data_IF_111610936117
#
_entry.id   IF_111610936117
#
_cell.length_a   1.000
_cell.length_b   1.000
_cell.length_c   1.000
_cell.angle_alpha   90.00
_cell.angle_beta   90.00
_cell.angle_gamma   90.00
#
_symmetry.space_group_name_H-M   'P 1'
#
loop_
_entity.id
_entity.type
_entity.pdbx_description
1 polymer ?
#
# COMPACT_ATOMS: atom_id res chain seq x y z
N UNK A 1 36.85 22.55 50.38
CA UNK A 1 35.40 21.75 51.04
C UNK A 1 34.80 22.38 49.60
N UNK A 2 34.47 21.43 48.96
CA UNK A 2 33.43 21.15 48.04
C UNK A 2 32.22 20.96 48.05
N UNK A 3 31.56 22.59 48.62
CA UNK A 3 29.90 22.70 49.24
C UNK A 3 29.22 21.85 48.43
N UNK A 4 27.98 21.42 49.22
CA UNK A 4 26.73 20.61 48.50
C UNK A 4 26.27 20.74 47.30
N UNK A 5 26.44 22.46 46.91
CA UNK A 5 25.94 23.01 45.71
C UNK A 5 26.58 22.29 44.12
N UNK A 6 28.11 22.31 44.11
CA UNK A 6 29.55 22.08 43.18
C UNK A 6 28.73 20.27 43.11
N UNK A 7 28.72 19.44 44.32
CA UNK A 7 28.46 18.14 44.19
C UNK A 7 26.75 18.03 43.54
N UNK A 8 26.14 18.92 43.53
CA UNK A 8 25.13 18.57 42.96
C UNK A 8 24.86 19.18 41.09
N UNK A 9 25.58 19.93 40.65
CA UNK A 9 25.52 20.39 39.58
C UNK A 9 26.84 19.47 38.91
N UNK A 10 27.84 18.56 39.47
CA UNK A 10 28.77 17.90 38.89
C UNK A 10 27.74 16.40 38.74
N UNK A 11 27.08 16.19 39.47
CA UNK A 11 25.77 14.79 39.50
C UNK A 11 24.69 15.36 38.19
N UNK A 12 24.29 16.96 38.18
CA UNK A 12 23.57 16.77 37.26
C UNK A 12 23.57 16.71 35.36
N UNK A 13 25.45 17.27 35.91
CA UNK A 13 26.30 17.63 34.55
C UNK A 13 26.22 15.79 33.88
N UNK A 14 26.68 14.94 34.92
CA UNK A 14 26.83 13.54 34.63
C UNK A 14 25.07 12.99 34.27
N UNK A 15 24.47 13.19 34.29
CA UNK A 15 23.16 13.05 34.03
C UNK A 15 22.69 13.39 32.89
N UNK A 16 23.15 14.89 32.30
CA UNK A 16 23.03 15.03 31.31
C UNK A 16 23.71 14.60 30.31
N UNK A 17 24.85 14.32 30.35
CA UNK A 17 26.06 13.88 29.30
C UNK A 17 25.42 11.88 29.24
N UNK A 18 25.01 11.05 30.17
CA UNK A 18 24.81 9.74 30.02
C UNK A 18 23.06 10.06 29.47
N UNK A 19 22.48 10.87 29.30
CA UNK A 19 21.21 11.24 28.66
C UNK A 19 21.45 11.22 27.21
N UNK A 20 22.67 12.53 27.13
CA UNK A 20 23.17 12.78 25.39
C UNK A 20 23.57 11.42 24.88
N UNK A 21 24.08 11.03 25.29
CA UNK A 21 25.52 9.72 24.72
C UNK A 21 24.04 8.77 24.79
N UNK A 22 23.07 8.52 25.28
CA UNK A 22 21.97 7.47 25.14
C UNK A 22 20.90 7.75 24.03
N UNK A 23 20.92 9.05 24.07
CA UNK A 23 20.28 9.59 22.43
C UNK A 23 20.64 9.38 21.44
N UNK A 24 22.38 9.74 21.07
CA UNK A 24 23.60 9.90 20.01
C UNK A 24 23.41 8.28 20.01
N UNK A 25 23.94 7.43 21.04
CA UNK A 25 23.59 6.00 20.60
C UNK A 25 22.63 5.12 20.00
N UNK A 26 21.38 5.38 19.77
CA UNK A 26 19.70 5.50 19.69
C UNK A 26 19.88 6.12 17.98
N UNK A 27 20.28 7.29 18.06
CA UNK A 27 20.34 8.37 16.63
C UNK A 27 21.27 7.74 15.39
N UNK A 28 22.61 7.15 16.43
CA UNK A 28 23.45 6.28 15.72
C UNK A 28 23.09 5.01 14.95
N UNK A 29 22.49 4.34 15.90
CA UNK A 29 22.01 2.72 15.45
C UNK A 29 21.26 2.84 14.91
N UNK A 30 20.28 3.75 14.72
CA UNK A 30 19.15 3.91 13.47
C UNK A 30 19.79 4.35 12.35
N UNK A 31 20.64 5.44 12.10
CA UNK A 31 21.20 6.08 11.06
C UNK A 31 22.23 4.74 10.50
N UNK A 32 23.27 4.02 11.29
CA UNK A 32 23.78 3.04 10.79
C UNK A 32 23.31 1.76 10.84
N UNK A 33 21.73 1.61 11.08
CA UNK A 33 20.90 0.65 10.56
C UNK A 33 21.29 0.47 9.37
N UNK A 34 21.86 -1.10 8.64
CA UNK A 34 21.88 -1.73 7.45
C UNK A 34 20.58 -1.21 6.31
N UNK A 35 19.52 -0.84 7.08
CA UNK A 35 17.98 -0.84 6.26
C UNK A 35 18.12 0.79 6.20
N UNK A 36 19.00 1.85 6.04
CA UNK A 36 18.93 2.99 6.00
C UNK A 36 19.83 3.05 4.56
N UNK A 37 20.80 1.83 4.08
CA UNK A 37 21.53 1.80 3.04
C UNK A 37 20.50 1.35 1.66
N UNK A 38 19.77 0.14 2.26
CA UNK A 38 18.86 -0.50 1.43
C UNK A 38 17.29 0.73 1.18
N UNK A 39 17.06 1.32 1.73
CA UNK A 39 15.99 2.10 1.85
C UNK A 39 16.72 3.21 0.84
N UNK A 40 17.38 3.70 0.14
CA UNK A 40 18.28 4.74 -0.49
C UNK A 40 19.00 3.95 -1.69
N UNK A 41 19.20 2.38 -1.77
CA UNK A 41 19.00 1.51 -2.99
C UNK A 41 17.82 1.71 -3.53
N UNK A 42 17.03 1.52 -2.69
CA UNK A 42 15.60 0.99 -2.86
C UNK A 42 14.81 2.14 -3.91
N UNK A 43 15.42 3.72 -3.11
CA UNK A 43 14.95 4.86 -4.10
C UNK A 43 15.50 4.80 -5.27
N UNK A 44 16.79 5.10 -5.42
CA UNK A 44 17.27 4.92 -6.57
C UNK A 44 17.13 4.07 -7.81
N UNK A 45 16.83 2.75 -7.18
CA UNK A 45 16.30 1.61 -8.48
C UNK A 45 15.11 2.20 -8.72
N UNK A 46 13.75 2.44 -7.68
CA UNK A 46 12.55 2.82 -8.11
C UNK A 46 12.86 4.02 -8.86
N UNK A 47 13.39 5.09 -8.82
CA UNK A 47 13.43 6.42 -9.73
C UNK A 47 14.19 5.90 -10.97
N UNK A 48 15.18 4.88 -11.46
CA UNK A 48 15.54 4.24 -12.46
C UNK A 48 14.42 3.74 -12.86
N UNK A 49 13.83 2.91 -12.49
CA UNK A 49 12.69 2.14 -12.91
C UNK A 49 11.09 2.98 -13.78
N UNK A 50 11.28 4.21 -13.09
CA UNK A 50 9.88 5.55 -13.21
C UNK A 50 10.44 5.71 -14.51
N UNK A 51 11.79 6.51 -15.01
CA UNK A 51 12.22 6.83 -15.85
C UNK A 51 12.09 6.10 -16.71
N UNK A 52 12.84 4.62 -16.67
CA UNK A 52 12.94 4.15 -17.61
C UNK A 52 11.65 3.18 -18.58
N UNK A 53 10.60 2.83 -17.49
CA UNK A 53 9.61 2.48 -17.35
C UNK A 53 7.52 2.91 -17.60
N UNK A 54 8.03 4.22 -17.10
CA UNK A 54 6.83 5.23 -16.92
C UNK A 54 7.01 6.54 -17.70
N UNK A 55 7.92 6.90 -18.69
CA UNK A 55 8.09 8.59 -18.80
C UNK A 55 6.87 9.16 -19.21
N UNK A 56 5.86 8.52 -19.71
CA UNK A 56 4.19 8.79 -19.54
C UNK A 56 3.39 9.24 -18.60
N UNK A 57 3.57 8.62 -17.41
CA UNK A 57 2.97 8.79 -16.30
C UNK A 57 3.20 9.98 -15.63
N UNK A 58 1.79 10.66 -14.51
CA UNK A 58 2.20 12.06 -14.06
C UNK A 58 2.28 11.33 -12.49
N UNK A 59 3.63 11.85 -12.10
CA UNK A 59 4.27 12.06 -11.02
C UNK A 59 3.67 12.80 -10.13
N UNK A 60 3.41 12.14 -8.70
CA UNK A 60 2.62 12.75 -8.16
C UNK A 60 3.18 12.63 -6.55
N UNK A 61 3.18 13.87 -5.76
CA UNK A 61 3.67 14.03 -4.63
C UNK A 61 2.55 13.62 -3.30
N UNK A 62 1.80 13.47 -3.51
CA UNK A 62 0.47 13.52 -2.50
C UNK A 62 -0.17 12.24 -3.11
N UNK A 63 -0.34 11.47 -1.91
CA UNK A 63 -1.17 9.68 -1.74
C UNK A 63 -2.73 10.35 -1.96
N UNK A 64 -3.17 11.57 -1.73
CA UNK A 64 -5.04 11.84 -2.07
C UNK A 64 -4.72 11.96 -3.63
N UNK A 65 -3.97 12.59 -4.39
CA UNK A 65 -3.57 12.69 -5.75
C UNK A 65 -3.80 11.73 -6.63
N UNK A 66 -2.91 10.78 -5.91
CA UNK A 66 -2.98 9.00 -6.67
C UNK A 66 -4.43 8.84 -6.99
N UNK A 67 -5.16 8.81 -5.35
CA UNK A 67 -6.11 7.82 -5.63
C UNK A 67 -7.24 8.84 -6.40
N UNK A 68 -7.12 9.81 -6.24
CA UNK A 68 -8.26 11.01 -6.97
C UNK A 68 -8.30 11.20 -8.59
N UNK A 69 -6.24 11.03 -9.25
CA UNK A 69 -6.74 10.79 -10.78
C UNK A 69 -6.86 9.56 -11.55
N UNK A 70 -6.83 8.47 -10.02
CA UNK A 70 -6.95 6.94 -11.01
C UNK A 70 -8.33 6.66 -10.67
N UNK A 71 -9.44 7.18 -9.63
CA UNK A 71 -10.49 7.20 -9.45
C UNK A 71 -11.28 8.00 -10.85
N UNK A 72 -10.48 9.37 -11.29
CA UNK A 72 -11.45 10.53 -12.33
C UNK A 72 -10.69 9.43 -13.58
N UNK A 73 -9.74 8.71 -13.74
CA UNK A 73 -9.48 8.09 -14.90
C UNK A 73 -9.77 6.72 -15.00
N UNK A 74 -10.72 6.14 -14.03
CA UNK A 74 -11.83 5.27 -14.21
C UNK A 74 -12.77 4.77 -15.19
N UNK A 75 -13.32 3.83 -15.64
CA UNK A 75 -14.51 4.09 -16.57
C UNK A 75 -15.51 4.38 -15.51
N UNK A 76 -16.77 5.13 -15.83
CA UNK A 76 -18.09 5.49 -15.28
C UNK A 76 -19.09 4.39 -14.60
N UNK A 77 -19.16 3.26 -15.41
CA UNK A 77 -19.51 2.21 -15.06
C UNK A 77 -18.46 1.01 -14.91
N UNK A 78 -19.38 0.19 -13.38
CA UNK A 78 -18.86 -1.23 -12.97
C UNK A 78 -17.91 -0.91 -11.61
N UNK A 79 -17.43 -1.94 -11.19
CA UNK A 79 -17.17 -2.40 -10.31
C UNK A 79 -15.79 -1.43 -9.38
N UNK A 80 -16.32 -0.57 -8.24
CA UNK A 80 -14.89 -0.05 -7.40
C UNK A 80 -14.96 -0.78 -6.34
N UNK A 81 -13.06 -1.27 -6.16
CA UNK A 81 -13.14 -2.08 -4.81
C UNK A 81 -11.60 -1.71 -4.21
N UNK A 82 -11.55 -2.14 -3.16
CA UNK A 82 -10.57 -2.00 -2.41
C UNK A 82 -9.84 -2.88 -1.45
N UNK A 83 -8.68 -3.29 -1.59
CA UNK A 83 -8.33 -4.54 -0.90
C UNK A 83 -7.10 -4.04 0.23
N UNK A 84 -7.53 -4.79 1.35
CA UNK A 84 -6.89 -3.69 2.46
C UNK A 84 -7.56 -2.46 2.60
N UNK A 85 -8.64 -2.83 3.79
CA UNK A 85 -8.86 -1.02 4.36
C UNK A 85 -8.77 -0.91 5.73
N UNK A 86 -7.78 -1.71 6.21
CA UNK A 86 -7.73 -1.29 7.60
C UNK A 86 -8.54 -0.16 8.54
N UNK A 87 -7.86 0.93 8.88
CA UNK A 87 -8.34 1.99 9.34
C UNK A 87 -9.48 2.77 8.70
N UNK A 88 -9.81 2.40 7.17
CA UNK A 88 -10.75 2.95 6.39
C UNK A 88 -10.54 4.26 5.62
N UNK A 89 -9.48 4.97 6.18
CA UNK A 89 -8.92 6.30 5.50
C UNK A 89 -8.70 6.18 4.19
N UNK A 90 -8.35 5.28 3.13
CA UNK A 90 -8.13 5.25 1.39
C UNK A 90 -9.98 4.59 1.42
N UNK A 91 -10.65 3.97 1.68
CA UNK A 91 -11.93 3.59 1.56
C UNK A 91 -12.80 4.57 1.41
N UNK A 92 -12.80 5.80 2.97
CA UNK A 92 -13.37 6.62 2.58
C UNK A 92 -13.10 7.77 2.13
N UNK A 93 -12.18 8.14 1.68
CA UNK A 93 -11.62 9.05 0.34
C UNK A 93 -12.27 8.61 -0.92
N UNK A 94 -11.88 7.42 -1.57
CA UNK A 94 -12.49 6.50 -2.38
C UNK A 94 -14.12 6.70 -2.81
N UNK A 95 -14.87 6.27 -1.54
CA UNK A 95 -16.17 6.80 -1.07
C UNK A 95 -16.70 8.40 -1.95
N UNK A 96 -15.97 9.12 -1.13
CA UNK A 96 -16.01 10.23 -1.16
C UNK A 96 -15.85 10.75 -2.86
N UNK A 97 -14.87 9.89 -3.18
CA UNK A 97 -14.77 10.69 -5.02
C UNK A 97 -15.55 9.99 -5.77
N UNK A 98 -16.27 8.68 -4.85
CA UNK A 98 -17.09 7.74 -6.24
C UNK A 98 -19.08 8.05 -6.30
N UNK A 99 -18.89 9.50 -5.80
CA UNK A 99 -20.37 10.23 -5.90
C UNK A 99 -21.41 9.14 -5.53
N UNK A 100 -22.12 8.27 -5.81
CA UNK A 100 -23.30 7.33 -5.55
C UNK A 100 -22.84 6.18 -5.87
N UNK A 101 -21.52 5.79 -6.60
CA UNK A 101 -21.40 4.54 -6.74
C UNK A 101 -20.86 3.88 -5.66
N UNK A 102 -21.38 2.29 -5.24
CA UNK A 102 -20.94 1.99 -4.03
C UNK A 102 -19.41 1.14 -4.23
N UNK A 103 -18.77 1.10 -2.85
CA UNK A 103 -17.46 0.87 -3.18
C UNK A 103 -17.50 -0.35 -1.73
N UNK A 104 -16.84 -0.97 -2.57
CA UNK A 104 -16.26 -3.03 -1.63
C UNK A 104 -14.97 -2.69 -1.21
N UNK A 105 -15.05 -2.78 0.13
CA UNK A 105 -13.89 -2.83 0.45
C UNK A 105 -13.69 -4.55 1.20
N UNK A 106 -12.59 -5.16 0.82
CA UNK A 106 -12.17 -6.63 1.56
C UNK A 106 -10.89 -6.35 2.52
N UNK A 107 -11.35 -6.90 3.78
CA UNK A 107 -10.54 -6.86 4.70
C UNK A 107 -10.80 -7.58 5.74
N UNK A 108 -9.57 -8.65 6.80
CA UNK A 108 -10.20 -9.30 7.50
C UNK A 108 -10.43 -9.05 8.77
N UNK A 109 -9.68 -7.51 9.22
CA UNK A 109 -9.55 -6.46 10.05
C UNK A 109 -8.67 -7.54 11.07
N UNK A 110 -7.98 -8.25 10.90
CA UNK A 110 -7.50 -9.53 12.06
C UNK A 110 -5.79 -9.19 11.61
N UNK A 111 -5.72 -8.54 10.20
CA UNK A 111 -4.10 -8.13 10.66
C UNK A 111 -3.33 -9.07 8.81
N UNK A 112 -2.23 -8.86 9.13
CA UNK A 112 -1.33 -9.49 8.38
C UNK A 112 -1.52 -10.81 7.89
N UNK A 113 -1.88 -12.08 7.28
CA UNK A 113 -2.05 -13.01 7.49
C UNK A 113 -0.37 -14.02 7.44
N UNK A 114 0.69 -13.22 6.83
CA UNK A 114 1.90 -13.72 6.93
C UNK A 114 2.77 -12.69 7.27
N UNK A 115 4.18 -12.45 7.61
CA UNK A 115 4.69 -11.07 7.75
C UNK A 115 5.41 -10.60 6.73
N UNK A 116 5.61 -9.44 6.73
CA UNK A 116 6.59 -8.73 5.66
C UNK A 116 8.27 -8.83 5.06
N UNK A 117 8.38 -9.80 4.76
CA UNK A 117 9.48 -10.13 4.46
C UNK A 117 10.11 -9.03 3.40
N UNK A 118 11.18 -8.31 4.49
CA UNK A 118 12.10 -7.26 3.91
C UNK A 118 11.61 -5.77 5.11
N UNK A 119 10.22 -6.17 5.67
CA UNK A 119 10.20 -4.79 6.45
C UNK A 119 9.62 -5.19 8.08
N UNK A 120 9.05 -4.00 9.22
CA UNK A 120 9.06 -4.86 10.25
C UNK A 120 7.52 -4.98 10.78
N UNK A 121 7.19 -5.25 10.09
CA UNK A 121 5.45 -5.63 9.93
C UNK A 121 5.83 -6.87 9.95
N UNK A 122 5.00 -7.65 11.14
CA UNK A 122 4.70 -9.14 11.28
C UNK A 122 3.43 -9.64 10.91
N UNK A 123 3.19 -11.03 10.68
CA UNK A 123 1.94 -11.25 11.13
C UNK A 123 1.04 -10.91 12.01
N UNK A 124 -0.76 -10.48 11.55
CA UNK A 124 -1.47 -10.10 12.59
C UNK A 124 -1.23 -8.26 12.41
N UNK A 125 -0.11 -7.61 12.09
CA UNK A 125 -0.13 -6.19 11.99
C UNK A 125 -1.02 -5.44 11.41
N UNK A 126 -1.46 -3.93 11.28
CA UNK A 126 -2.30 -3.39 11.45
C UNK A 126 -3.77 -3.85 11.68
N UNK A 127 -3.63 -5.25 12.67
CA UNK A 127 -5.32 -5.82 13.56
C UNK A 127 -6.21 -4.60 14.15
N UNK A 128 -7.43 -4.82 13.69
CA UNK A 128 -8.75 -3.56 14.19
C UNK A 128 -9.06 -5.02 15.28
N UNK A 129 -8.41 -6.27 15.80
CA UNK A 129 -9.12 -7.32 16.29
C UNK A 129 -10.75 -7.86 15.71
N UNK A 130 -10.28 -8.00 14.48
CA UNK A 130 -11.69 -7.87 13.76
C UNK A 130 -12.56 -7.49 13.70
N UNK A 131 -12.89 -6.20 13.98
CA UNK A 131 -13.89 -5.03 13.98
C UNK A 131 -13.62 -4.38 12.60
N UNK A 132 -14.62 -4.20 12.33
CA UNK A 132 -14.20 -3.42 10.93
C UNK A 132 -14.55 -1.70 11.35
N UNK A 133 -14.12 -0.73 10.62
CA UNK A 133 -14.22 0.32 11.00
C UNK A 133 -15.66 1.28 10.26
N UNK A 134 -15.42 2.69 11.05
CA UNK A 134 -16.99 2.91 10.07
C UNK A 134 -17.06 3.49 8.91
N UNK A 135 -17.71 3.59 8.43
CA UNK A 135 -17.49 3.57 6.72
C UNK A 135 -19.16 4.45 6.36
N UNK A 136 -19.27 5.01 5.32
CA UNK A 136 -20.09 5.96 4.16
C UNK A 136 -20.99 5.22 4.00
N UNK A 137 -22.25 5.67 3.83
CA UNK A 137 -23.23 4.18 3.15
C UNK A 137 -23.05 3.84 2.18
N UNK A 138 -22.04 4.40 1.60
CA UNK A 138 -22.11 4.23 0.03
C UNK A 138 -20.69 2.96 0.15
N UNK A 139 -20.34 2.42 1.27
CA UNK A 139 -19.14 1.84 1.29
C UNK A 139 -20.35 -0.05 1.88
N UNK A 140 -19.74 -0.88 1.02
CA UNK A 140 -20.17 -2.59 1.58
C UNK A 140 -18.82 -3.11 1.84
N UNK A 141 -18.44 -3.27 3.52
CA UNK A 141 -16.70 -4.23 3.93
C UNK A 141 -17.32 -5.56 3.85
N UNK A 142 -16.51 -6.43 3.37
CA UNK A 142 -16.32 -7.89 3.24
C UNK A 142 -15.57 -8.23 4.23
N UNK A 143 -16.15 -9.11 5.51
CA UNK A 143 -14.59 -9.30 6.05
C UNK A 143 -14.52 -10.74 6.35
N UNK A 144 -13.11 -11.11 6.23
CA UNK A 144 -12.45 -12.02 6.17
C UNK A 144 -11.33 -11.94 5.25
N UNK A 145 -10.77 -13.38 4.80
CA UNK A 145 -9.30 -13.62 3.72
C UNK A 145 -9.80 -13.31 2.19
N UNK A 146 -9.17 -13.17 1.11
CA UNK A 146 -9.40 -12.25 0.10
C UNK A 146 -10.47 -13.83 -0.77
N UNK A 147 -9.34 -15.00 -0.32
CA UNK A 147 -9.70 -16.35 -0.72
C UNK A 147 -11.46 -17.33 -0.68
N UNK A 148 -11.28 -16.67 0.78
CA UNK A 148 -12.79 -16.42 1.35
C UNK A 148 -13.76 -15.81 0.90
N UNK A 149 -13.76 -14.34 0.94
CA UNK A 149 -14.68 -13.25 0.25
C UNK A 149 -14.84 -13.35 -0.99
N UNK A 150 -13.83 -13.62 -1.58
CA UNK A 150 -14.02 -13.20 -3.23
C UNK A 150 -15.10 -13.82 -4.29
N UNK A 151 -14.65 -15.46 -4.12
CA UNK A 151 -15.87 -16.02 -4.61
C UNK A 151 -16.75 -16.09 -4.26
N UNK A 152 -17.79 -15.78 -3.40
CA UNK A 152 -19.44 -15.51 -3.50
C UNK A 152 -19.50 -14.04 -3.87
N UNK A 153 -18.71 -13.06 -3.17
CA UNK A 153 -18.97 -11.53 -4.05
C UNK A 153 -18.58 -11.30 -5.58
N UNK A 154 -18.26 -12.41 -6.26
CA UNK A 154 -17.93 -12.16 -7.92
C UNK A 154 -19.09 -12.97 -8.14
N UNK A 155 -19.76 -14.08 -7.65
CA UNK A 155 -20.95 -14.81 -7.89
C UNK A 155 -22.17 -14.12 -7.86
N UNK A 156 -21.90 -13.26 -6.78
CA UNK A 156 -23.46 -12.06 -6.90
C UNK A 156 -23.36 -10.66 -7.58
N UNK A 157 -21.86 -10.32 -7.78
CA UNK A 157 -21.79 -9.71 -8.68
C UNK A 157 -21.38 -9.28 -9.98
N UNK A 158 -21.72 -9.11 -10.95
CA UNK A 158 -21.33 -9.08 -12.71
C UNK A 158 -20.78 -8.15 -12.75
N UNK A 159 -20.36 -7.77 -14.28
CA UNK A 159 -19.62 -6.74 -14.94
C UNK A 159 -18.50 -6.68 -14.61
N UNK A 160 -17.47 -5.76 -15.05
CA UNK A 160 -16.34 -5.48 -15.24
C UNK A 160 -15.68 -4.54 -14.14
N UNK A 161 -14.67 -4.38 -13.49
CA UNK A 161 -14.16 -3.99 -12.84
C UNK A 161 -13.49 -2.48 -13.40
N UNK A 162 -14.05 -0.84 -12.93
CA UNK A 162 -13.54 -0.07 -12.88
C UNK A 162 -12.82 0.43 -12.58
N UNK A 163 -12.48 0.59 -11.17
CA UNK A 163 -11.10 0.54 -10.33
C UNK A 163 -10.60 -0.81 -9.56
N UNK A 164 -10.08 -1.21 -9.03
CA UNK A 164 -9.19 -2.10 -8.19
C UNK A 164 -8.24 -0.93 -7.68
N UNK A 165 -8.10 -0.86 -6.06
CA UNK A 165 -7.23 -0.53 -5.49
C UNK A 165 -6.67 -1.62 -4.36
N UNK A 166 -5.47 -2.22 -4.92
CA UNK A 166 -4.14 -3.08 -4.18
C UNK A 166 -4.03 -2.35 -3.26
N UNK A 167 -3.90 -2.41 -1.67
CA UNK A 167 -3.13 -2.22 -0.50
C UNK A 167 -3.07 -3.22 0.48
N UNK A 168 -2.52 -3.81 0.36
CA UNK A 168 -2.82 -5.58 0.49
C UNK A 168 -0.76 -6.11 1.21
N UNK A 169 -0.03 -5.27 1.13
CA UNK A 169 1.23 -5.12 0.82
C UNK A 169 1.93 -6.69 0.72
N UNK A 170 1.41 -7.77 0.52
CA UNK A 170 2.28 -8.39 0.53
C UNK A 170 1.88 -9.60 -1.02
N UNK A 171 2.97 -9.98 -1.75
CA UNK A 171 3.00 -11.06 -2.88
C UNK A 171 1.74 -11.95 -3.05
N UNK A 172 1.27 -12.40 -1.52
CA UNK A 172 0.40 -13.49 -1.91
C UNK A 172 -0.84 -13.21 -1.72
N UNK A 173 -0.86 -12.27 -1.25
CA UNK A 173 -1.81 -11.34 -1.64
C UNK A 173 -2.55 -10.79 -2.54
N UNK A 174 -1.73 -9.69 -2.81
CA UNK A 174 -1.86 -9.55 -4.13
C UNK A 174 -2.30 -9.97 -5.37
N UNK A 175 -1.42 -11.49 -5.70
CA UNK A 175 -1.43 -12.42 -6.34
C UNK A 175 -3.23 -13.05 -6.06
N UNK A 176 -3.46 -13.65 -4.99
CA UNK A 176 -5.09 -13.94 -4.95
C UNK A 176 -6.24 -13.21 -5.71
N UNK A 177 -6.22 -11.43 -5.07
CA UNK A 177 -6.72 -10.43 -5.96
C UNK A 177 -6.64 -10.32 -7.04
N UNK A 178 -5.70 -10.53 -8.20
CA UNK A 178 -5.33 -10.53 -9.24
C UNK A 178 -5.96 -12.06 -9.88
N UNK A 179 -5.62 -12.78 -9.49
CA UNK A 179 -6.11 -14.27 -10.41
C UNK A 179 -7.68 -13.84 -10.07
N UNK A 180 -7.90 -14.03 -8.71
CA UNK A 180 -9.42 -13.88 -9.02
C UNK A 180 -10.06 -12.89 -9.50
N UNK A 181 -9.81 -11.60 -9.84
CA UNK A 181 -10.48 -10.69 -10.48
C UNK A 181 -9.98 -10.49 -12.03
N UNK A 182 -9.10 -11.70 -12.32
CA UNK A 182 -8.89 -11.88 -14.36
C UNK A 182 -10.20 -11.69 -15.42
N UNK A 183 -11.35 -12.21 -14.22
CA UNK A 183 -12.42 -12.44 -15.55
C UNK A 183 -13.28 -11.19 -15.40
N UNK A 184 -12.79 -9.78 -14.56
CA UNK A 184 -13.28 -8.90 -14.31
C UNK A 184 -12.50 -7.24 -14.87
N UNK A 185 -11.33 -7.90 -15.10
CA UNK A 185 -10.57 -6.68 -15.38
C UNK A 185 -10.33 -7.12 -17.03
N UNK A 186 -10.88 -5.60 -17.18
CA UNK A 186 -11.10 -5.64 -18.65
C UNK A 186 -10.53 -4.19 -19.37
N UNK A 187 -10.08 -3.70 -21.05
CA UNK A 187 -9.75 -2.63 -21.41
C UNK A 187 -10.38 -1.51 -20.60
N UNK A 188 -9.77 -0.34 -19.96
CA UNK A 188 -10.32 0.44 -19.63
C UNK A 188 -10.32 0.78 -17.74
N UNK A 189 -10.18 -1.00 -17.02
CA UNK A 189 -9.93 -1.00 -15.78
C UNK A 189 -8.47 -0.33 -15.50
N UNK A 190 -8.80 0.40 -14.25
CA UNK A 190 -7.84 1.39 -13.38
C UNK A 190 -7.38 0.18 -12.54
N UNK A 191 -6.26 -0.06 -12.17
CA UNK A 191 -5.49 -0.86 -10.91
C UNK A 191 -4.60 0.53 -10.96
N UNK A 192 -4.86 0.55 -9.20
CA UNK A 192 -3.90 1.44 -8.70
C UNK A 192 -3.53 0.89 -7.40
N UNK A 193 -2.02 0.65 -7.14
CA UNK A 193 -1.52 -0.11 -6.06
C UNK A 193 -0.48 0.66 -5.27
N UNK A 194 -0.71 0.70 -4.10
CA UNK A 194 -0.66 1.26 -2.82
C UNK A 194 0.96 1.23 -3.00
N UNK A 195 1.82 -0.43 -2.41
CA UNK A 195 3.02 -0.93 -2.52
C UNK A 195 3.76 -1.36 -3.31
N UNK A 196 3.49 -0.57 -4.79
CA UNK A 196 4.38 -1.17 -5.72
C UNK A 196 5.81 -0.85 -5.66
N UNK A 197 6.55 0.02 -5.59
CA UNK A 197 8.10 0.34 -5.14
C UNK A 197 8.64 1.20 -4.37
N UNK A 198 9.72 1.07 -4.17
CA UNK A 198 11.04 2.55 -3.73
C UNK A 198 10.39 2.06 -2.17
N UNK A 199 10.82 0.71 -1.75
CA UNK A 199 10.96 0.15 -0.57
C UNK A 199 11.53 -0.75 -0.56
N UNK A 200 12.74 -1.48 0.23
CA UNK A 200 13.42 -2.94 0.08
C UNK A 200 12.69 -4.16 0.05
N UNK A 201 13.08 -4.66 -1.38
CA UNK A 201 12.37 -6.37 -1.32
C UNK A 201 11.13 -5.76 -2.00
N UNK A 202 11.03 -4.55 -2.50
CA UNK A 202 9.80 -4.13 -3.17
C UNK A 202 9.27 -4.81 -4.66
N UNK A 203 10.37 -5.80 -5.45
CA UNK A 203 10.12 -6.56 -6.34
C UNK A 203 9.82 -7.47 -6.47
N UNK A 204 9.59 -8.53 -4.51
CA UNK A 204 9.05 -9.03 -4.59
C UNK A 204 7.44 -9.63 -3.88
N UNK A 205 6.77 -8.42 -4.20
CA UNK A 205 5.45 -7.89 -3.55
C UNK A 205 4.76 -7.37 -4.87
N UNK A 206 3.71 -6.77 -3.88
CA UNK A 206 2.74 -6.67 -5.12
C UNK A 206 3.38 -5.85 -6.99
N UNK A 207 4.79 -5.50 -7.07
CA UNK A 207 5.07 -5.63 -8.10
C UNK A 207 5.37 -6.89 -9.04
N UNK A 208 5.82 -8.14 -7.91
CA UNK A 208 6.19 -9.12 -8.37
C UNK A 208 4.72 -9.86 -9.13
N UNK A 209 3.48 -9.70 -8.07
CA UNK A 209 2.46 -10.36 -8.54
C UNK A 209 1.40 -9.81 -9.55
N UNK A 210 1.75 -8.39 -9.92
CA UNK A 210 1.56 -7.73 -10.91
C UNK A 210 2.27 -8.25 -12.27
N UNK A 211 3.67 -8.45 -12.33
CA UNK A 211 4.25 -8.78 -13.75
C UNK A 211 3.80 -10.08 -13.88
N UNK A 212 3.89 -10.63 -12.64
CA UNK A 212 3.33 -12.56 -13.39
C UNK A 212 1.90 -12.45 -13.94
N UNK A 213 1.19 -11.90 -12.96
CA UNK A 213 -0.09 -11.74 -13.53
C UNK A 213 -0.36 -11.33 -15.06
N UNK A 214 0.70 -9.79 -15.19
CA UNK A 214 0.88 -9.57 -16.42
C UNK A 214 0.97 -10.19 -18.01
N UNK A 215 2.21 -11.38 -17.37
CA UNK A 215 3.01 -12.05 -18.23
C UNK A 215 1.32 -13.46 -18.48
N UNK A 216 1.39 -13.96 -17.21
CA UNK A 216 0.65 -14.84 -17.87
C UNK A 216 -0.85 -14.47 -18.50
N UNK A 217 -1.50 -13.81 -18.09
CA UNK A 217 -2.32 -13.25 -19.00
C UNK A 217 -2.36 -12.26 -20.43
N UNK A 218 -1.64 -12.46 -20.69
CA UNK A 218 -1.20 -11.15 -22.00
C UNK A 218 -1.58 -10.12 -21.88
N UNK A 219 -1.28 -9.30 -20.69
CA UNK A 219 -2.09 -7.88 -20.15
C UNK A 219 -1.12 -7.19 -21.40
N UNK A 220 -1.94 -5.71 -21.36
CA UNK A 220 -1.32 -4.67 -21.78
C UNK A 220 -1.89 -3.49 -21.55
N UNK A 221 -0.75 -3.06 -21.32
CA UNK A 221 -0.97 -1.54 -19.82
C UNK A 221 -0.53 -0.53 -19.94
N UNK A 222 -1.25 1.10 -19.78
CA UNK A 222 -0.12 2.37 -20.08
C UNK A 222 -0.09 2.51 -18.22
N UNK A 223 1.30 2.59 -17.95
CA UNK A 223 1.40 3.71 -16.40
C UNK A 223 0.72 5.09 -16.62
N UNK A 224 -0.39 5.02 -16.02
CA UNK A 224 -1.21 6.56 -15.59
C UNK A 224 -0.55 7.62 -14.65
N UNK A 225 -0.19 6.82 -13.51
CA UNK A 225 0.80 8.15 -12.80
C UNK A 225 1.43 6.87 -12.15
N UNK A 226 2.48 7.59 -10.90
CA UNK A 226 3.67 7.15 -9.73
C UNK A 226 4.03 8.37 -8.88
N UNK A 227 3.34 7.49 -7.20
CA UNK A 227 3.75 8.57 -6.50
C UNK A 227 4.87 7.96 -5.57
N UNK A 228 4.44 7.80 -4.25
CA UNK A 228 6.02 7.70 -3.34
C UNK A 228 5.96 6.29 -3.22
N UNK A 229 4.91 5.56 -3.08
CA UNK A 229 5.11 3.81 -3.77
C UNK A 229 4.21 3.35 -4.75
N UNK A 230 3.05 4.36 -4.32
CA UNK A 230 2.35 3.89 -5.01
C UNK A 230 2.06 4.44 -6.72
N UNK A 231 1.63 3.26 -7.56
CA UNK A 231 1.39 3.36 -8.88
C UNK A 231 0.03 2.91 -9.71
N UNK A 232 -0.23 3.76 -10.46
CA UNK A 232 -2.02 3.49 -11.36
C UNK A 232 -1.39 3.21 -12.89
N UNK A 233 -1.72 1.83 -12.94
CA UNK A 233 -2.29 1.35 -14.64
C UNK A 233 -3.39 1.14 -14.87
N UNK A 234 -3.50 1.94 -16.47
CA UNK A 234 -4.77 1.86 -17.19
C UNK A 234 -4.50 -0.03 -18.06
N UNK A 235 -5.72 -0.89 -17.71
CA UNK A 235 -5.34 -2.17 -18.86
C UNK A 235 -5.81 -1.74 -20.10
N UNK A 236 -5.07 -1.82 -21.06
CA UNK A 236 -5.49 -1.77 -22.50
C UNK A 236 -5.99 -2.88 -23.26
N UNK A 237 -5.39 -4.05 -22.67
CA UNK A 237 -5.93 -5.31 -23.38
C UNK A 237 -5.25 -6.71 -22.72
N UNK A 238 -6.10 -7.63 -22.74
CA UNK A 238 -5.75 -9.08 -22.34
C UNK A 238 -5.95 -10.15 -23.15
N UNK A 239 -5.45 -11.18 -23.25
CA UNK A 239 -5.37 -11.95 -24.29
C UNK A 239 -5.07 -13.57 -23.68
#
# INVERSE_FOLDING_TARGET
MTGPRAFLSHLLDRLCDRFIDRQMERFQRRLLHPNMLLLAEAQKEAAAYARDNMPGALAVTRREDSLRIALDRAPERGLILEFGVGGGESIRQIAALSGTRTVHGFDSFEGLPEDWAGRHEERGHYSLGGTPPAVPANVILHRGLFDSTLPDFLAAHDGTCAFIHVDCDLYSSARIVLEALTPRIAPGTIILFDEYFNYPTWRDHEHKAFQEFTAANNVTYDYLLWGHQEVAVVIKGMG
#
